data_IF_962370352039
#
_entry.id   IF_962370352039
#
_cell.length_a   1.000
_cell.length_b   1.000
_cell.length_c   1.000
_cell.angle_alpha   90.00
_cell.angle_beta   90.00
_cell.angle_gamma   90.00
#
_symmetry.space_group_name_H-M   'P 1'
#
loop_
_entity.id
_entity.type
_entity.pdbx_description
1 polymer ?
#
# COMPACT_ATOMS: atom_id res chain seq x y z
N UNK A 1 24.03 -12.58 -8.38
CA UNK A 1 22.83 -13.03 -8.24
C UNK A 1 21.72 -11.92 -8.57
N UNK A 2 21.32 -12.70 -9.28
CA UNK A 2 19.80 -11.84 -9.78
C UNK A 2 18.63 -11.83 -8.38
N UNK A 3 17.73 -10.64 -8.33
CA UNK A 3 16.90 -10.28 -7.87
C UNK A 3 15.73 -10.32 -9.05
N UNK A 4 14.41 -10.55 -8.79
CA UNK A 4 13.00 -10.08 -9.84
C UNK A 4 12.63 -9.24 -8.61
N UNK A 5 11.96 -7.99 -9.42
CA UNK A 5 11.32 -7.12 -8.70
C UNK A 5 9.83 -7.22 -9.51
N UNK A 6 8.93 -6.90 -8.67
CA UNK A 6 7.27 -6.90 -9.38
C UNK A 6 7.02 -5.48 -9.19
N UNK A 7 6.71 -4.68 -9.95
CA UNK A 7 5.96 -3.45 -9.77
C UNK A 7 4.58 -3.32 -9.90
N UNK A 8 4.07 -2.73 -9.10
CA UNK A 8 2.60 -2.78 -8.44
C UNK A 8 2.25 -1.61 -9.33
N UNK A 9 1.17 -1.73 -10.52
CA UNK A 9 0.85 -0.60 -11.26
C UNK A 9 -0.94 -0.84 -10.70
N UNK A 10 -1.26 0.15 -10.02
CA UNK A 10 -2.75 0.58 -9.80
C UNK A 10 -3.23 1.69 -9.97
N UNK A 11 -4.33 1.94 -9.86
CA UNK A 11 -4.96 2.80 -10.18
C UNK A 11 -5.43 3.53 -9.17
N UNK A 12 -5.03 3.93 -8.02
CA UNK A 12 -6.22 4.15 -6.58
C UNK A 12 -7.03 4.86 -7.02
N UNK A 13 -8.36 4.40 -6.45
CA UNK A 13 -9.37 4.90 -6.39
C UNK A 13 -9.60 6.45 -5.24
N UNK A 14 -10.05 7.59 -6.10
CA UNK A 14 -9.63 8.16 -4.56
C UNK A 14 -10.79 8.27 -3.94
N UNK A 15 -10.25 8.65 -2.47
CA UNK A 15 -10.56 8.48 -0.83
C UNK A 15 -11.41 7.16 -0.96
N UNK A 16 -11.27 5.87 -1.76
CA UNK A 16 -11.61 4.83 -1.14
C UNK A 16 -10.60 3.52 -1.04
N UNK A 17 -11.06 3.73 0.39
CA UNK A 17 -9.74 3.06 1.34
C UNK A 17 -9.72 1.89 1.00
N UNK A 18 -11.01 1.08 1.17
CA UNK A 18 -11.40 -0.22 1.47
C UNK A 18 -10.97 -0.84 0.09
N UNK A 19 -11.65 -0.06 -1.28
CA UNK A 19 -10.97 -0.51 -2.55
C UNK A 19 -10.09 -1.03 -2.98
N UNK A 20 -9.00 0.29 -2.45
CA UNK A 20 -7.50 0.98 -3.04
C UNK A 20 -6.79 -0.68 -2.20
N UNK A 21 -7.28 -0.88 -0.79
CA UNK A 21 -6.57 -1.82 -0.08
C UNK A 21 -6.81 -3.44 -0.56
N UNK A 22 -8.32 -3.64 -0.67
CA UNK A 22 -8.52 -4.99 -1.45
C UNK A 22 -7.84 -4.42 -2.75
N UNK A 23 -7.89 -3.84 -3.63
CA UNK A 23 -7.22 -4.31 -5.05
C UNK A 23 -5.49 -3.89 -5.42
N UNK A 24 -5.12 -3.57 -3.75
CA UNK A 24 -3.94 -3.80 -3.86
C UNK A 24 -3.22 -5.38 -3.16
N UNK A 25 -4.24 -5.97 -2.62
CA UNK A 25 -4.23 -7.54 -2.05
C UNK A 25 -4.21 -7.89 -3.60
N UNK A 26 -5.12 -8.09 -4.31
CA UNK A 26 -5.37 -9.04 -5.75
C UNK A 26 -4.20 -8.56 -6.31
N UNK A 27 -3.88 -7.26 -6.95
CA UNK A 27 -2.50 -7.15 -7.43
C UNK A 27 -0.89 -7.77 -7.15
N UNK A 28 -1.00 -7.47 -5.80
CA UNK A 28 -0.04 -8.43 -5.17
C UNK A 28 0.18 -10.06 -5.48
N UNK A 29 -1.37 -10.57 -4.90
CA UNK A 29 -1.18 -12.16 -5.07
C UNK A 29 -1.04 -12.61 -6.51
N UNK A 30 -1.60 -11.79 -7.64
CA UNK A 30 -1.18 -11.98 -9.06
C UNK A 30 0.41 -12.19 -9.18
N UNK A 31 1.03 -10.84 -8.48
CA UNK A 31 2.12 -10.93 -8.70
C UNK A 31 2.58 -11.93 -8.67
N UNK A 32 2.94 -12.67 -7.15
CA UNK A 32 3.15 -14.01 -6.76
C UNK A 32 3.64 -14.84 -7.62
N UNK A 33 2.79 -15.17 -8.47
CA UNK A 33 2.89 -16.35 -9.60
C UNK A 33 3.83 -15.91 -10.03
N UNK A 34 5.02 -14.85 -10.52
CA UNK A 34 6.20 -14.57 -11.15
C UNK A 34 7.48 -15.01 -9.82
N UNK A 35 7.30 -15.42 -9.01
CA UNK A 35 7.94 -15.68 -7.92
C UNK A 35 8.57 -14.51 -7.45
N UNK A 36 8.21 -13.16 -7.31
CA UNK A 36 9.33 -11.98 -6.97
C UNK A 36 10.08 -12.12 -5.89
N UNK A 37 11.30 -11.29 -5.50
CA UNK A 37 11.77 -11.12 -4.63
C UNK A 37 11.38 -10.02 -3.88
N UNK A 38 10.93 -9.26 -4.71
CA UNK A 38 10.78 -8.00 -3.84
C UNK A 38 9.32 -7.32 -4.26
N UNK A 39 8.45 -7.21 -3.81
CA UNK A 39 7.01 -6.32 -4.37
C UNK A 39 7.30 -4.39 -4.35
N UNK A 40 6.94 -4.04 -4.71
CA UNK A 40 6.87 -2.39 -4.90
C UNK A 40 5.89 -1.66 -5.29
N UNK A 41 4.95 -1.21 -4.11
CA UNK A 41 3.55 -0.61 -4.37
C UNK A 41 3.69 1.30 -4.86
N UNK A 42 3.17 1.70 -5.39
CA UNK A 42 2.82 3.08 -5.97
C UNK A 42 2.85 4.07 -4.25
N UNK A 43 2.94 4.90 -4.87
CA UNK A 43 2.92 6.29 -3.84
C UNK A 43 1.60 6.72 -3.42
N UNK A 44 0.52 6.65 -2.15
CA UNK A 44 -0.29 7.12 -1.75
C UNK A 44 -1.29 5.85 -2.04
N UNK A 45 -0.88 5.03 -2.37
CA UNK A 45 -1.60 3.60 -2.82
C UNK A 45 -3.35 3.27 -2.14
N UNK A 46 -3.02 3.48 -0.66
CA UNK A 46 -4.56 3.75 0.28
C UNK A 46 -5.60 4.87 -0.20
N UNK A 47 -5.09 5.90 -0.44
CA UNK A 47 -5.93 7.31 -0.82
C UNK A 47 -6.04 7.97 -2.07
N UNK A 48 -5.18 7.21 -2.93
CA UNK A 48 -4.99 7.99 -4.09
C UNK A 48 -4.45 9.78 -3.66
N UNK A 49 -3.95 10.27 -4.86
CA UNK A 49 -3.88 11.85 -4.18
C UNK A 49 -4.55 12.69 -4.47
N UNK A 50 -5.59 12.39 -2.86
CA UNK A 50 -6.26 12.86 -2.22
C UNK A 50 -6.47 14.36 -1.27
N UNK A 51 -6.42 15.72 -2.35
CA UNK A 51 -6.37 16.30 -1.88
C UNK A 51 -7.67 17.41 -0.93
N UNK A 52 -7.81 17.32 0.44
CA UNK A 52 -9.32 17.62 0.87
C UNK A 52 -9.24 17.48 2.18
N UNK A 53 -9.91 18.38 3.10
CA UNK A 53 -10.44 18.62 4.80
C UNK A 53 -11.07 17.07 4.88
N UNK A 54 -11.23 16.12 4.26
CA UNK A 54 -11.90 15.10 4.39
C UNK A 54 -10.42 13.79 4.85
N UNK A 55 -8.99 14.56 4.15
CA UNK A 55 -8.22 13.20 4.24
C UNK A 55 -7.88 12.92 5.11
N UNK A 56 -8.27 13.40 6.97
CA UNK A 56 -8.06 13.25 7.80
C UNK A 56 -8.66 11.98 8.35
N UNK A 57 -10.08 11.78 7.74
CA UNK A 57 -11.02 10.54 8.38
C UNK A 57 -10.85 9.40 7.70
N UNK A 58 -9.79 9.33 6.33
CA UNK A 58 -9.59 8.36 5.70
C UNK A 58 -8.07 7.83 5.67
N UNK A 59 -7.16 8.60 6.66
CA UNK A 59 -6.02 8.29 6.55
C UNK A 59 -5.55 7.49 7.78
N UNK A 60 -4.88 6.86 7.27
CA UNK A 60 -4.40 5.48 7.82
C UNK A 60 -3.64 6.03 9.42
N UNK A 61 -4.57 5.74 10.42
CA UNK A 61 -4.45 6.37 12.07
C UNK A 61 -3.06 5.84 12.20
N UNK A 62 -2.17 6.58 12.24
CA UNK A 62 -0.39 6.11 12.82
C UNK A 62 0.08 5.19 12.26
N UNK A 63 -0.08 4.83 10.96
CA UNK A 63 0.41 3.74 9.74
C UNK A 63 0.00 2.19 10.07
N UNK A 64 -1.19 1.92 10.72
CA UNK A 64 -0.46 0.89 11.53
C UNK A 64 -1.51 -0.68 10.68
N UNK A 65 -2.82 -0.05 9.89
CA UNK A 65 -3.02 -0.69 9.19
C UNK A 65 -2.70 -1.06 7.63
N UNK A 66 -1.62 0.05 7.32
CA UNK A 66 -0.79 -0.37 6.60
C UNK A 66 0.58 -1.08 6.55
N UNK A 67 0.66 -1.05 8.00
CA UNK A 67 2.05 -1.41 8.58
C UNK A 67 1.63 -2.97 8.37
N UNK A 68 0.69 -3.67 9.28
CA UNK A 68 0.01 -4.67 9.32
C UNK A 68 -0.48 -5.43 8.13
N UNK A 69 -1.10 -4.81 7.49
CA UNK A 69 -1.35 -5.46 5.65
C UNK A 69 -0.37 -5.86 4.74
N UNK A 70 1.10 -5.04 5.16
CA UNK A 70 2.27 -4.85 4.41
C UNK A 70 3.13 -6.17 4.61
N UNK A 71 3.25 -6.28 6.32
CA UNK A 71 3.97 -7.33 7.15
C UNK A 71 2.90 -8.36 7.21
N UNK A 72 1.72 -8.59 7.24
CA UNK A 72 1.43 -10.24 7.03
C UNK A 72 1.61 -10.28 5.52
N UNK A 73 1.42 -9.71 4.71
CA UNK A 73 1.40 -10.54 3.13
C UNK A 73 3.06 -10.59 3.16
N UNK A 74 4.16 -9.97 3.76
CA UNK A 74 5.18 -9.99 3.09
C UNK A 74 5.40 -11.40 4.22
N UNK A 75 5.00 -11.76 5.63
CA UNK A 75 6.01 -13.43 6.10
C UNK A 75 4.84 -14.22 5.15
N UNK A 76 3.36 -14.11 4.87
CA UNK A 76 2.27 -14.98 3.85
C UNK A 76 2.92 -15.85 3.20
N UNK A 77 3.77 -14.83 2.05
CA UNK A 77 4.27 -14.98 0.82
C UNK A 77 5.77 -15.25 0.94
N UNK A 78 6.54 -14.96 2.16
CA UNK A 78 8.25 -14.61 1.78
C UNK A 78 8.26 -13.72 1.30
N UNK A 79 8.44 -13.00 0.52
CA UNK A 79 8.31 -11.96 0.01
C UNK A 79 8.87 -10.26 0.62
N UNK A 80 9.99 -9.36 0.38
CA UNK A 80 9.94 -8.44 0.61
C UNK A 80 9.18 -7.08 0.02
N UNK A 81 8.41 -6.04 0.88
CA UNK A 81 7.64 -5.37 0.37
C UNK A 81 7.88 -4.12 0.80
N UNK A 82 8.24 -3.12 -0.26
CA UNK A 82 7.99 -2.17 -0.55
C UNK A 82 6.86 -0.90 -0.54
N UNK A 83 6.77 -0.64 0.86
CA UNK A 83 4.99 -0.46 0.08
C UNK A 83 4.66 1.02 -0.16
N UNK A 84 5.81 1.59 -1.05
CA UNK A 84 5.71 2.79 -1.66
C UNK A 84 5.31 3.91 -0.74
N UNK A 85 3.66 4.74 -0.24
CA UNK A 85 3.61 5.48 0.36
C UNK A 85 2.23 5.68 0.81
N UNK A 86 1.87 5.79 2.09
CA UNK A 86 0.14 5.72 2.56
C UNK A 86 0.17 7.27 3.28
N UNK A 87 -0.64 7.25 3.11
CA UNK A 87 -1.75 8.57 4.08
C UNK A 87 -1.77 8.28 5.14
N UNK A 88 -1.01 8.76 6.18
CA UNK A 88 -0.85 8.25 7.51
C UNK A 88 -1.03 9.26 8.40
N UNK A 89 -2.26 9.43 9.12
CA UNK A 89 -2.64 9.97 10.68
C UNK A 89 -1.79 10.11 11.54
N UNK A 90 -1.05 10.96 11.95
CA UNK A 90 -0.57 11.52 13.20
C UNK A 90 -1.13 12.58 14.31
N UNK A 91 -1.93 12.31 15.18
CA UNK A 91 -2.56 13.56 15.82
C UNK A 91 -3.15 13.81 14.81
N UNK A 92 -3.31 15.42 14.22
CA UNK A 92 -4.22 16.30 13.95
C UNK A 92 -3.55 16.40 12.23
N UNK A 93 -2.54 15.54 12.41
CA UNK A 93 -1.38 16.05 10.63
C UNK A 93 -1.58 14.65 10.07
N UNK A 94 -1.66 14.65 8.58
CA UNK A 94 -1.67 13.39 7.54
C UNK A 94 -0.13 13.92 7.08
N UNK A 95 0.49 12.80 6.82
CA UNK A 95 1.78 12.73 6.37
C UNK A 95 1.62 11.26 5.46
N UNK A 96 2.20 12.13 4.26
CA UNK A 96 2.68 11.17 3.30
C UNK A 96 3.94 10.13 3.56
N UNK A 97 3.63 8.86 4.06
CA UNK A 97 5.12 8.19 4.70
C UNK A 97 4.70 6.61 4.29
#
# INVERSE_FOLDING_TARGET
>A
MKKKIALIQMQAVLADVETNYRHAEELMEQAMEGNPDILVLPETWNTGFYISRKLKSIADEGGKRTETFLSSFAKKHHVNVVGGSAAVLYGNDVYNR
#
